data_IF_296316861434
#
_entry.id   IF_296316861434
#
_cell.length_a   1.000
_cell.length_b   1.000
_cell.length_c   1.000
_cell.angle_alpha   90.00
_cell.angle_beta   90.00
_cell.angle_gamma   90.00
#
_symmetry.space_group_name_H-M   'P 1'
#
loop_
_entity.id
_entity.type
_entity.pdbx_description
1 polymer ?
#
# COMPACT_ATOMS: atom_id res chain seq x y z
N UNK A 1 -16.26 -8.41 30.61
CA UNK A 1 -15.49 -7.03 30.19
C UNK A 1 -13.69 -7.40 29.76
N UNK A 2 -13.28 -8.43 29.34
CA UNK A 2 -11.84 -8.35 29.02
C UNK A 2 -11.11 -8.05 27.85
N UNK A 3 -9.91 -8.20 28.06
CA UNK A 3 -9.20 -8.26 26.98
C UNK A 3 -9.15 -7.39 25.24
N UNK A 4 -8.54 -6.10 25.69
CA UNK A 4 -8.50 -5.66 24.21
C UNK A 4 -6.79 -4.77 25.14
N UNK A 5 -6.41 -4.73 26.30
CA UNK A 5 -5.10 -4.16 26.49
C UNK A 5 -3.75 -5.26 26.33
N UNK A 6 -4.19 -6.07 26.54
CA UNK A 6 -3.34 -7.31 26.29
C UNK A 6 -2.87 -7.67 25.11
N UNK A 7 -3.75 -7.26 24.00
CA UNK A 7 -3.60 -7.81 22.55
C UNK A 7 -2.54 -6.67 21.83
N UNK A 8 -2.60 -5.29 23.01
CA UNK A 8 -1.93 -3.96 21.94
C UNK A 8 -0.41 -4.40 22.92
N UNK A 9 0.08 -5.14 23.69
CA UNK A 9 1.14 -5.04 24.46
C UNK A 9 1.97 -6.28 24.07
N UNK A 10 1.16 -7.43 23.38
CA UNK A 10 1.79 -8.06 22.72
C UNK A 10 1.92 -8.40 21.31
N UNK A 11 1.34 -7.40 20.58
CA UNK A 11 1.68 -6.83 19.36
C UNK A 11 2.62 -6.04 19.24
N UNK A 12 2.88 -5.20 20.16
CA UNK A 12 3.72 -4.68 20.38
C UNK A 12 5.17 -5.06 20.87
N UNK A 13 4.94 -6.07 21.57
CA UNK A 13 6.28 -6.81 21.40
C UNK A 13 6.84 -7.69 20.55
N UNK A 14 5.80 -8.27 19.85
CA UNK A 14 5.75 -8.87 18.86
C UNK A 14 6.74 -8.38 17.37
N UNK A 15 6.20 -6.68 17.25
CA UNK A 15 6.75 -6.27 16.43
C UNK A 15 8.28 -5.68 16.67
N UNK A 16 8.28 -5.56 18.07
CA UNK A 16 9.34 -5.27 18.60
C UNK A 16 10.64 -6.21 18.66
N UNK A 17 10.50 -7.29 18.85
CA UNK A 17 11.55 -8.06 18.70
C UNK A 17 11.32 -9.19 17.82
N UNK A 18 10.10 -9.73 17.27
CA UNK A 18 10.40 -10.94 15.92
C UNK A 18 10.30 -9.73 15.01
N UNK A 19 10.55 -8.64 14.23
CA UNK A 19 10.54 -8.24 13.40
C UNK A 19 12.09 -8.09 12.90
N UNK A 20 12.91 -7.43 14.62
CA UNK A 20 14.35 -7.31 14.18
C UNK A 20 15.23 -8.34 14.14
N UNK A 21 14.61 -9.53 14.79
CA UNK A 21 15.01 -10.86 14.73
C UNK A 21 14.71 -12.02 13.14
N UNK A 22 13.88 -11.41 12.86
CA UNK A 22 13.71 -11.98 11.25
C UNK A 22 14.08 -11.19 10.24
N UNK A 23 14.69 -9.91 10.60
CA UNK A 23 15.38 -9.01 9.32
C UNK A 23 16.80 -9.82 9.41
N UNK A 24 17.27 -9.64 11.10
CA UNK A 24 18.67 -10.24 11.43
C UNK A 24 18.85 -11.72 10.76
N UNK A 25 18.02 -12.86 10.75
CA UNK A 25 18.35 -14.17 10.44
C UNK A 25 17.97 -14.08 9.13
N UNK A 26 16.94 -13.15 8.22
CA UNK A 26 16.99 -13.32 6.65
C UNK A 26 18.05 -12.59 6.16
N UNK A 27 18.94 -11.53 6.56
CA UNK A 27 20.20 -10.68 6.21
C UNK A 27 21.18 -11.85 6.69
N UNK A 28 21.46 -12.54 7.39
CA UNK A 28 22.38 -13.76 7.69
C UNK A 28 22.31 -14.68 7.01
N UNK A 29 21.20 -15.21 6.91
CA UNK A 29 21.13 -16.07 5.40
C UNK A 29 21.04 -15.81 4.24
N UNK A 30 20.63 -14.65 3.85
CA UNK A 30 21.25 -13.71 2.44
C UNK A 30 22.46 -13.67 2.29
N UNK A 31 23.48 -13.22 3.74
CA UNK A 31 24.90 -13.19 3.56
C UNK A 31 25.70 -14.03 3.25
N UNK A 32 25.36 -15.71 3.87
CA UNK A 32 26.02 -16.66 3.56
C UNK A 32 25.87 -17.50 2.29
N UNK A 33 24.67 -16.61 1.39
CA UNK A 33 24.53 -17.31 0.41
C UNK A 33 25.42 -16.35 -0.98
N UNK A 34 26.41 -17.62 -1.75
CA UNK A 34 27.08 -17.20 -2.69
C UNK A 34 26.51 -16.83 -3.99
N UNK A 35 26.31 -15.41 -4.18
CA UNK A 35 25.47 -14.62 -5.12
C UNK A 35 26.14 -15.14 -6.39
N UNK A 36 27.16 -15.28 -6.54
CA UNK A 36 27.75 -15.41 -8.34
C UNK A 36 27.35 -16.86 -8.38
N UNK A 37 27.58 -17.45 -7.76
CA UNK A 37 27.25 -19.24 -8.25
C UNK A 37 25.69 -19.29 -8.10
N UNK A 38 24.73 -18.58 -7.10
CA UNK A 38 23.63 -18.79 -7.37
C UNK A 38 22.97 -18.04 -8.59
N UNK A 39 23.65 -17.10 -9.26
CA UNK A 39 23.03 -16.47 -10.16
C UNK A 39 23.27 -17.12 -11.46
N UNK A 40 24.62 -17.64 -11.54
CA UNK A 40 25.48 -18.13 -12.59
C UNK A 40 24.27 -19.69 -12.83
N UNK A 41 24.04 -20.29 -11.19
CA UNK A 41 23.20 -21.72 -11.47
C UNK A 41 21.77 -21.62 -12.07
N UNK A 42 20.89 -20.09 -11.80
CA UNK A 42 19.80 -19.66 -11.72
C UNK A 42 20.28 -19.30 -13.56
N UNK A 43 20.62 -18.90 -14.03
CA UNK A 43 20.84 -18.68 -15.52
C UNK A 43 20.97 -19.70 -16.11
N UNK A 44 22.07 -20.52 -16.01
CA UNK A 44 22.85 -21.42 -16.82
C UNK A 44 22.90 -23.29 -16.23
N UNK A 45 21.89 -23.36 -15.24
CA UNK A 45 21.42 -24.41 -15.12
C UNK A 45 20.35 -25.32 -15.61
N UNK A 46 20.02 -26.23 -15.30
CA UNK A 46 18.89 -26.86 -15.74
C UNK A 46 17.59 -26.80 -15.73
N UNK A 47 16.85 -26.25 -16.62
CA UNK A 47 15.51 -25.89 -16.49
C UNK A 47 15.96 -23.88 -17.02
N UNK A 48 16.62 -23.48 -17.13
CA UNK A 48 16.80 -22.32 -17.36
C UNK A 48 15.54 -21.76 -18.08
N UNK A 49 15.56 -21.98 -19.18
CA UNK A 49 14.28 -20.99 -19.76
C UNK A 49 12.89 -21.13 -18.97
N UNK A 50 12.07 -22.27 -18.51
CA UNK A 50 11.55 -22.04 -17.16
C UNK A 50 11.31 -21.08 -16.08
N UNK A 51 12.60 -21.07 -15.64
CA UNK A 51 13.17 -20.16 -14.76
C UNK A 51 13.48 -18.73 -15.01
N UNK A 52 13.78 -18.08 -16.07
CA UNK A 52 13.59 -17.25 -16.94
C UNK A 52 12.29 -16.55 -17.21
N UNK A 53 11.38 -17.25 -17.78
CA UNK A 53 10.06 -17.45 -18.40
C UNK A 53 9.48 -16.98 -16.57
N UNK A 54 9.33 -17.56 -15.59
CA UNK A 54 8.66 -17.51 -14.40
C UNK A 54 9.02 -16.32 -13.75
N UNK A 55 10.12 -16.27 -13.45
CA UNK A 55 10.84 -14.49 -13.19
C UNK A 55 10.17 -13.79 -13.94
N UNK A 56 10.30 -13.56 -15.60
CA UNK A 56 9.38 -12.67 -16.13
C UNK A 56 8.38 -12.47 -15.95
N UNK A 57 7.29 -13.88 -15.61
CA UNK A 57 5.68 -13.62 -15.24
C UNK A 57 5.64 -12.90 -13.85
N UNK A 58 6.88 -13.22 -13.03
CA UNK A 58 6.27 -12.97 -11.73
C UNK A 58 6.64 -11.13 -11.80
N UNK A 59 7.45 -10.79 -12.40
CA UNK A 59 7.96 -9.70 -12.55
C UNK A 59 6.65 -8.44 -13.33
N UNK A 60 6.45 -9.38 -14.32
CA UNK A 60 5.36 -8.72 -15.46
C UNK A 60 3.93 -8.28 -14.77
N UNK A 61 3.68 -9.43 -13.79
CA UNK A 61 2.54 -9.05 -12.75
C UNK A 61 3.04 -8.77 -11.02
N UNK A 62 4.01 -8.36 -10.80
CA UNK A 62 3.96 -8.15 -9.68
C UNK A 62 3.27 -7.38 -8.62
N UNK A 63 2.08 -6.52 -9.36
CA UNK A 63 0.98 -6.14 -8.97
C UNK A 63 0.39 -6.80 -8.28
N UNK A 64 0.17 -8.34 -8.46
CA UNK A 64 -0.84 -9.72 -8.39
C UNK A 64 0.18 -10.32 -7.32
N UNK A 65 1.34 -10.20 -6.84
CA UNK A 65 1.95 -10.95 -6.20
C UNK A 65 1.15 -11.02 -4.26
N UNK A 66 1.15 -11.97 -3.09
CA UNK A 66 0.96 -11.40 -1.79
C UNK A 66 1.25 -10.66 -1.39
N UNK A 67 0.68 -9.70 -0.64
CA UNK A 67 1.42 -8.33 -0.07
C UNK A 67 1.32 -7.37 -0.96
N UNK A 68 1.75 -7.51 -2.56
CA UNK A 68 1.64 -6.64 -3.30
C UNK A 68 0.88 -5.42 -3.23
N UNK A 69 -0.49 -5.40 -3.19
CA UNK A 69 -1.32 -4.42 -2.38
C UNK A 69 -1.14 -3.36 -1.04
N UNK A 70 -0.95 -4.77 -0.14
CA UNK A 70 -0.38 -4.08 1.10
C UNK A 70 0.16 -2.91 1.44
N UNK A 71 1.53 -3.70 0.45
CA UNK A 71 2.76 -2.58 0.25
C UNK A 71 2.27 -1.48 -0.17
N UNK A 72 1.85 -1.53 -1.67
CA UNK A 72 1.64 -0.49 -2.17
C UNK A 72 0.67 0.54 -1.35
N UNK A 73 -0.44 0.31 -0.38
CA UNK A 73 -0.93 1.35 0.30
C UNK A 73 0.12 1.61 1.75
N UNK A 74 0.61 0.67 2.47
CA UNK A 74 1.27 1.23 3.20
C UNK A 74 2.53 2.27 2.98
N UNK A 75 3.02 1.67 1.81
CA UNK A 75 4.38 2.56 0.99
C UNK A 75 3.88 4.18 1.03
N UNK A 76 2.58 4.18 0.13
CA UNK A 76 1.72 5.65 0.09
C UNK A 76 1.54 6.33 1.78
N UNK A 77 1.44 5.73 2.58
CA UNK A 77 1.04 6.30 4.28
C UNK A 77 2.53 6.47 4.52
N UNK A 78 3.48 5.66 4.69
CA UNK A 78 4.82 5.98 5.05
C UNK A 78 5.23 6.97 4.21
N UNK A 79 5.16 7.04 3.07
CA UNK A 79 6.19 8.18 1.93
C UNK A 79 5.56 9.38 2.42
N UNK A 80 4.07 9.58 2.17
CA UNK A 80 3.65 10.81 2.50
C UNK A 80 3.69 11.52 4.36
N UNK A 81 3.54 10.48 5.30
CA UNK A 81 3.51 10.82 6.55
C UNK A 81 4.95 10.79 7.09
N UNK A 82 5.86 9.89 6.62
CA UNK A 82 7.01 9.98 7.07
C UNK A 82 8.05 10.37 6.26
N UNK A 83 8.37 10.18 5.44
CA UNK A 83 10.03 10.01 4.30
C UNK A 83 9.68 11.78 3.31
N UNK A 84 8.59 11.92 3.02
CA UNK A 84 8.53 13.28 2.18
C UNK A 84 7.80 14.20 3.54
N UNK A 85 8.67 15.90 3.07
CA UNK A 85 8.89 16.69 3.12
C UNK A 85 7.54 17.23 2.97
N UNK A 86 6.86 18.03 4.12
CA UNK A 86 5.20 18.32 4.08
C UNK A 86 5.22 19.84 3.28
N UNK A 87 4.88 19.78 2.00
CA UNK A 87 4.32 21.10 1.46
C UNK A 87 3.51 21.86 2.20
N UNK A 88 3.41 23.28 2.63
CA UNK A 88 2.85 24.03 2.20
C UNK A 88 1.69 24.00 1.97
N UNK A 89 0.30 23.73 1.95
CA UNK A 89 -0.82 23.01 0.98
C UNK A 89 -1.68 24.77 1.64
N UNK A 90 -2.15 25.37 0.28
CA UNK A 90 -3.15 26.01 -0.03
C UNK A 90 -4.44 25.33 0.35
N UNK A 91 -5.66 26.12 0.98
CA UNK A 91 -6.57 25.54 0.27
C UNK A 91 -7.05 25.08 -0.84
N UNK A 92 -6.44 25.95 -1.99
CA UNK A 92 -7.02 25.53 -3.38
C UNK A 92 -6.25 24.06 -4.11
N UNK A 93 -5.96 23.47 -2.71
CA UNK A 93 -5.20 21.89 -3.30
C UNK A 93 -6.08 20.75 -2.89
N UNK A 94 -6.97 21.08 -1.94
CA UNK A 94 -8.06 20.51 -1.83
C UNK A 94 -9.05 19.86 -2.98
N UNK A 95 -9.18 20.86 -4.57
CA UNK A 95 -9.48 20.69 -5.54
C UNK A 95 -8.51 19.92 -6.79
N UNK A 96 -7.35 20.01 -6.16
CA UNK A 96 -6.44 19.34 -6.79
C UNK A 96 -6.38 17.73 -7.20
N UNK A 97 -6.08 17.47 -8.49
CA UNK A 97 -6.06 15.82 -8.40
C UNK A 97 -4.77 15.40 -8.52
N UNK A 98 -4.61 14.37 -7.57
CA UNK A 98 -2.89 13.62 -7.52
C UNK A 98 -3.22 12.65 -8.76
N UNK A 99 -2.36 12.68 -9.49
CA UNK A 99 -2.38 11.95 -11.16
C UNK A 99 -1.68 10.45 -10.41
N UNK A 100 -2.18 9.36 -10.75
CA UNK A 100 -1.59 8.66 -10.63
C UNK A 100 -1.37 7.22 -12.06
N UNK A 101 -0.57 6.75 -12.35
CA UNK A 101 -0.16 6.43 -13.17
C UNK A 101 -0.08 4.56 -12.71
N UNK A 102 -0.66 3.92 -13.47
CA UNK A 102 -0.57 2.57 -13.46
C UNK A 102 -1.08 1.60 -14.69
N UNK A 103 -0.52 0.09 -15.03
CA UNK A 103 -1.08 -0.33 -16.10
C UNK A 103 -1.75 -1.53 -15.18
N UNK A 104 -2.44 -2.52 -16.31
CA UNK A 104 -3.36 -3.68 -16.46
C UNK A 104 -2.20 -4.90 -17.06
N UNK A 105 -1.46 -5.42 -15.73
CA UNK A 105 -0.91 -6.80 -15.74
C UNK A 105 -1.67 -8.01 -16.22
N UNK A 106 -1.42 -8.91 -16.82
CA UNK A 106 -2.07 -9.89 -17.25
C UNK A 106 -2.75 -10.62 -16.63
N UNK A 107 -2.17 -10.74 -15.42
CA UNK A 107 -2.88 -11.38 -14.04
C UNK A 107 -4.27 -10.17 -13.85
N UNK A 108 -4.65 -9.23 -14.02
CA UNK A 108 -5.45 -8.46 -14.27
C UNK A 108 -6.79 -8.56 -14.89
N UNK A 109 -6.70 -8.78 -16.19
CA UNK A 109 -7.65 -9.18 -17.40
C UNK A 109 -8.25 -10.12 -17.13
N UNK A 110 -9.48 -9.78 -17.11
CA UNK A 110 -10.61 -11.31 -17.29
C UNK A 110 -10.86 -12.16 -18.83
N UNK A 111 -11.47 -12.73 -19.08
CA UNK A 111 -12.02 -13.77 -19.51
C UNK A 111 -12.88 -13.09 -20.89
N UNK A 112 -13.18 -11.74 -20.79
CA UNK A 112 -13.40 -10.74 -21.97
C UNK A 112 -12.54 -10.23 -22.19
N UNK A 113 -11.33 -10.38 -21.82
CA UNK A 113 -9.67 -9.81 -22.61
C UNK A 113 -9.54 -8.04 -21.84
N UNK A 114 -10.18 -7.42 -21.23
CA UNK A 114 -10.15 -6.19 -20.56
C UNK A 114 -9.90 -6.74 -19.15
N UNK A 115 -9.49 -5.57 -18.52
CA UNK A 115 -9.47 -5.24 -17.06
C UNK A 115 -10.46 -5.28 -16.04
N UNK A 116 -10.12 -6.49 -15.60
CA UNK A 116 -11.61 -6.99 -14.25
C UNK A 116 -12.32 -6.16 -13.59
N UNK A 117 -13.76 -5.65 -13.70
CA UNK A 117 -13.70 -4.43 -12.74
C UNK A 117 -13.12 -4.50 -11.77
N UNK A 118 -13.44 -5.82 -10.80
CA UNK A 118 -12.89 -5.93 -9.20
C UNK A 118 -11.09 -5.23 -9.35
N UNK A 119 -10.94 -5.50 -10.19
CA UNK A 119 -9.36 -4.95 -10.01
C UNK A 119 -8.94 -3.23 -9.94
N UNK A 120 -10.31 -2.77 -10.31
CA UNK A 120 -9.88 -1.05 -10.21
C UNK A 120 -9.75 -0.75 -9.16
N UNK A 121 -10.72 -1.13 -8.28
CA UNK A 121 -10.94 -0.70 -6.97
C UNK A 121 -9.18 -1.11 -5.74
N UNK A 122 -8.59 -1.50 -6.36
CA UNK A 122 -6.97 -1.90 -6.02
C UNK A 122 -6.29 -0.81 -6.77
N UNK A 123 -6.32 -0.13 -7.59
CA UNK A 123 -5.33 0.70 -8.21
C UNK A 123 -5.96 1.75 -7.38
N UNK A 124 -7.54 2.37 -6.93
CA UNK A 124 -8.13 3.57 -6.63
C UNK A 124 -8.21 3.43 -5.57
N UNK A 125 -7.90 2.75 -4.41
CA UNK A 125 -7.47 2.28 -2.81
C UNK A 125 -6.19 2.64 -2.66
N UNK A 126 -4.95 2.30 -3.85
CA UNK A 126 -3.53 3.11 -3.77
C UNK A 126 -3.64 4.41 -3.99
N UNK A 127 -4.33 5.35 -5.10
CA UNK A 127 -4.28 6.50 -5.32
C UNK A 127 -5.09 7.11 -4.40
N UNK A 128 -6.21 6.97 -3.65
CA UNK A 128 -6.75 7.69 -2.62
C UNK A 128 -5.92 7.56 -1.76
N UNK A 129 -5.11 6.57 -1.26
CA UNK A 129 -4.10 6.56 -0.29
C UNK A 129 -3.46 7.67 -0.49
N UNK A 130 -2.43 7.76 -1.33
CA UNK A 130 -1.75 8.76 -1.45
C UNK A 130 -2.21 10.26 -1.52
N UNK A 131 -3.12 10.04 -2.35
CA UNK A 131 -3.99 12.02 -1.97
C UNK A 131 -4.68 12.03 -0.57
N UNK A 132 -5.40 11.79 -0.10
CA UNK A 132 -5.85 11.54 1.12
C UNK A 132 -4.76 11.51 1.86
N UNK A 133 -3.55 10.98 2.39
CA UNK A 133 -2.41 10.96 3.10
C UNK A 133 -1.37 12.24 2.71
N UNK A 134 -1.99 12.58 1.65
CA UNK A 134 -0.76 13.96 1.22
C UNK A 134 -1.65 15.12 1.39
N UNK A 135 -3.11 15.17 1.41
CA UNK A 135 -4.11 16.66 2.05
C UNK A 135 -3.66 16.27 3.68
N UNK A 136 -4.44 15.86 4.20
CA UNK A 136 -4.87 15.19 5.45
C UNK A 136 -3.35 14.88 6.36
N UNK A 137 -2.27 15.00 5.94
CA UNK A 137 -1.17 15.10 6.87
C UNK A 137 -0.91 15.92 7.87
N UNK A 138 -1.23 17.27 7.76
CA UNK A 138 -1.25 17.76 9.14
C UNK A 138 -2.13 17.15 10.42
N UNK A 139 -3.65 16.89 9.93
CA UNK A 139 -4.46 16.63 10.57
C UNK A 139 -4.22 15.05 11.20
N UNK A 140 -3.99 13.97 10.44
CA UNK A 140 -2.81 12.53 11.08
C UNK A 140 -2.16 12.67 12.16
N UNK A 141 -1.12 13.78 12.04
CA UNK A 141 -0.07 13.92 12.38
C UNK A 141 -0.85 14.50 14.07
N UNK A 142 -1.66 15.76 14.19
CA UNK A 142 -2.38 16.34 15.52
C UNK A 142 -3.16 14.68 15.81
N UNK A 143 -3.86 13.84 15.33
CA UNK A 143 -4.54 13.25 15.64
C UNK A 143 -3.57 11.40 16.61
N UNK A 144 -2.91 11.75 15.52
CA UNK A 144 -1.50 10.77 16.34
C UNK A 144 -1.32 11.25 18.17
N UNK A 145 -0.79 12.35 18.16
CA UNK A 145 -1.02 13.00 19.03
C UNK A 145 -2.17 13.71 20.07
N UNK A 146 -3.24 13.24 19.51
CA UNK A 146 -4.83 13.57 20.18
C UNK A 146 -4.62 13.42 21.90
N UNK A 147 -3.87 12.79 22.86
CA UNK A 147 -3.90 13.04 24.11
C UNK A 147 -3.54 14.12 24.88
N UNK A 148 -2.94 15.31 23.78
CA UNK A 148 -2.44 16.27 23.82
C UNK A 148 -3.30 17.28 22.83
N UNK A 149 -3.47 17.04 21.83
CA UNK A 149 -4.18 18.04 21.02
C UNK A 149 -5.89 17.81 21.59
N UNK A 150 -6.56 16.93 21.99
CA UNK A 150 -8.03 16.95 22.37
C UNK A 150 -8.78 17.25 21.30
N UNK A 151 -8.65 16.82 20.00
CA UNK A 151 -9.44 16.92 18.70
C UNK A 151 -10.23 16.34 18.93
N UNK A 152 -10.14 14.72 19.51
CA UNK A 152 -11.40 13.77 19.55
C UNK A 152 -11.42 13.69 20.67
N UNK A 153 -12.82 13.45 21.64
CA UNK A 153 -13.40 13.26 22.79
C UNK A 153 -13.76 12.02 23.10
N UNK A 154 -13.62 11.45 23.83
CA UNK A 154 -14.22 10.13 23.99
C UNK A 154 -15.73 10.33 24.72
N UNK A 155 -16.59 10.22 23.78
CA UNK A 155 -18.20 10.30 24.44
C UNK A 155 -18.53 10.08 25.94
N UNK A 156 -17.74 9.08 26.72
CA UNK A 156 -18.19 8.48 28.13
C UNK A 156 -17.49 8.97 29.02
N UNK A 157 -16.31 9.31 28.48
CA UNK A 157 -15.37 10.54 29.72
C UNK A 157 -15.29 11.80 30.02
N UNK A 158 -15.34 12.30 28.34
CA UNK A 158 -15.31 13.85 27.65
C UNK A 158 -13.91 14.21 28.01
N UNK A 159 -12.95 12.84 27.64
CA UNK A 159 -11.39 13.50 27.69
C UNK A 159 -10.87 12.78 26.47
N UNK A 160 -9.74 13.11 26.13
CA UNK A 160 -8.73 13.22 24.87
C UNK A 160 -9.30 11.64 24.42
N UNK A 161 -9.62 11.44 23.45
CA UNK A 161 -9.66 9.69 23.13
C UNK A 161 -8.37 9.20 22.87
N UNK A 162 -7.81 8.17 23.53
CA UNK A 162 -6.46 7.35 23.50
C UNK A 162 -7.07 5.92 22.53
N UNK A 163 -5.71 5.62 21.68
CA UNK A 163 -5.72 4.01 20.86
C UNK A 163 -5.16 4.73 19.13
N UNK A 164 -5.07 3.59 18.77
CA UNK A 164 -4.63 3.76 17.65
C UNK A 164 -5.60 3.96 16.64
N UNK A 165 -5.27 4.91 15.78
CA UNK A 165 -6.51 5.33 14.71
C UNK A 165 -6.32 4.81 13.44
N UNK A 166 -7.48 4.31 12.93
CA UNK A 166 -7.79 2.94 11.77
C UNK A 166 -8.63 4.61 10.59
N UNK A 167 -8.01 3.91 9.37
CA UNK A 167 -8.88 5.17 8.46
C UNK A 167 -10.19 3.48 7.79
N UNK A 168 -10.66 3.59 7.90
CA UNK A 168 -12.07 3.15 7.40
C UNK A 168 -12.51 3.21 6.26
N UNK A 169 -12.92 2.59 5.22
CA UNK A 169 -13.57 3.06 3.79
C UNK A 169 -15.21 2.34 4.20
N UNK A 170 -15.83 3.71 4.05
CA UNK A 170 -17.47 3.40 4.23
C UNK A 170 -18.56 3.05 2.84
N UNK A 171 -17.72 3.32 1.55
CA UNK A 171 -18.33 2.86 0.54
C UNK A 171 -17.49 3.70 -0.47
N UNK A 172 -17.55 2.89 -1.89
CA UNK A 172 -17.06 2.91 -3.08
C UNK A 172 -17.60 3.12 -4.46
N UNK A 173 -17.90 3.62 -5.38
CA UNK A 173 -18.24 3.47 -6.31
C UNK A 173 -17.63 3.91 -7.90
N UNK A 174 -17.59 2.99 -8.94
CA UNK A 174 -16.67 3.27 -9.96
C UNK A 174 -17.65 3.38 -10.95
N UNK A 175 -17.68 4.16 -11.74
CA UNK A 175 -18.33 4.14 -13.30
C UNK A 175 -17.58 3.81 -14.55
N UNK A 176 -17.74 3.14 -15.13
CA UNK A 176 -16.92 2.79 -16.25
C UNK A 176 -17.52 3.39 -17.87
N UNK A 177 -16.59 3.82 -18.15
CA UNK A 177 -16.85 4.28 -19.73
C UNK A 177 -16.07 3.93 -20.74
N UNK A 178 -15.13 3.38 -20.61
CA UNK A 178 -13.80 2.52 -21.59
C UNK A 178 -13.27 1.49 -20.86
N UNK A 179 -12.79 0.50 -21.92
CA UNK A 179 -12.13 -0.76 -21.47
C UNK A 179 -10.90 -0.21 -21.63
N UNK A 180 -9.92 -1.19 -20.39
CA UNK A 180 -8.50 -1.16 -20.24
C UNK A 180 -8.05 -2.51 -21.09
N UNK A 181 -7.17 -2.52 -22.03
CA UNK A 181 -6.18 -3.67 -22.57
C UNK A 181 -4.93 -3.74 -21.63
N UNK A 182 -4.45 -4.99 -21.40
CA UNK A 182 -3.55 -6.00 -21.10
C UNK A 182 -2.07 -4.29 -21.51
N UNK A 183 -1.34 -4.33 -20.42
CA UNK A 183 -0.33 -3.51 -20.16
C UNK A 183 -0.44 -1.96 -20.52
N UNK A 184 -1.52 -1.58 -20.93
CA UNK A 184 -2.07 -0.20 -21.44
C UNK A 184 -1.74 0.60 -20.20
N UNK A 185 -1.18 2.18 -20.40
CA UNK A 185 -0.96 2.75 -18.86
C UNK A 185 -2.17 3.02 -18.79
N UNK A 186 -2.57 3.51 -17.59
CA UNK A 186 -3.59 4.15 -16.86
C UNK A 186 -3.73 5.78 -15.94
N UNK A 187 -3.76 6.70 -16.14
CA UNK A 187 -4.29 7.79 -15.30
C UNK A 187 -5.63 7.74 -14.64
N UNK A 188 -5.26 7.96 -13.26
CA UNK A 188 -5.90 7.47 -12.20
C UNK A 188 -6.19 9.17 -11.70
N UNK A 189 -7.20 10.02 -12.22
CA UNK A 189 -7.23 10.98 -11.32
C UNK A 189 -8.43 11.25 -10.42
N UNK A 190 -8.66 11.32 -9.55
CA UNK A 190 -9.51 11.83 -8.30
C UNK A 190 -11.06 12.34 -8.57
N UNK A 191 -10.47 13.44 -9.57
CA UNK A 191 -11.78 14.18 -10.11
C UNK A 191 -12.06 14.21 -11.18
N UNK A 192 -11.67 13.22 -11.65
CA UNK A 192 -12.17 12.45 -13.22
C UNK A 192 -11.84 11.05 -13.46
N UNK A 193 -12.95 10.53 -12.68
CA UNK A 193 -13.32 9.49 -13.97
C UNK A 193 -14.30 9.53 -14.55
N UNK A 194 -13.34 10.02 -15.70
CA UNK A 194 -13.87 9.52 -17.42
C UNK A 194 -12.80 8.92 -17.75
N UNK A 195 -13.10 7.56 -17.04
CA UNK A 195 -12.91 6.17 -17.78
C UNK A 195 -14.17 5.92 -18.87
#
# INVERSE_FOLDING_TARGET
MASASSKVGGLAVAIRVIVPVALGSAGYVAYKINWSAAIQNFLTGPGRSSRILLLLFVVLNWKNLPFAWTYRVFYAIVYHNMLRKSPDLTPRALFKPIISETRAPLLEIDYNLHKSNSTYFTDLDVARTHLVSYLTRPAMRSLTDNARTGLVLDPKTGRPARGPMGIMLGSVSCSFKREIRAYRAIDSRPDSIYT
#
